data_IF_790410484353
#
_entry.id   IF_790410484353
#
_cell.length_a   1.000
_cell.length_b   1.000
_cell.length_c   1.000
_cell.angle_alpha   90.00
_cell.angle_beta   90.00
_cell.angle_gamma   90.00
#
_symmetry.space_group_name_H-M   'P 1'
#
loop_
_entity.id
_entity.type
_entity.pdbx_description
1 polymer ?
#
# COMPACT_ATOMS: atom_id res chain seq x y z
N UNK A 1 -16.57 7.94 -26.95
CA UNK A 1 -16.37 7.71 -25.28
C UNK A 1 -15.02 7.86 -25.62
N UNK A 2 -14.46 9.09 -25.45
CA UNK A 2 -12.94 9.29 -25.25
C UNK A 2 -11.94 8.26 -24.13
N UNK A 3 -10.99 7.45 -24.65
CA UNK A 3 -10.33 6.72 -23.67
C UNK A 3 -9.91 7.48 -22.62
N UNK A 4 -10.42 6.94 -21.03
CA UNK A 4 -10.18 7.66 -20.01
C UNK A 4 -8.21 7.29 -19.69
N UNK A 5 -7.23 7.98 -19.71
CA UNK A 5 -6.38 7.48 -19.30
C UNK A 5 -6.02 7.43 -17.93
N UNK A 6 -5.58 5.70 -17.88
CA UNK A 6 -5.53 4.85 -16.12
C UNK A 6 -3.80 5.31 -16.26
N UNK A 7 -3.75 5.51 -15.02
CA UNK A 7 -2.17 5.77 -14.73
C UNK A 7 -2.20 4.46 -13.87
N UNK A 8 -1.30 3.07 -13.72
CA UNK A 8 -0.75 2.62 -12.57
C UNK A 8 0.20 2.58 -11.34
N UNK A 9 0.30 2.44 -10.22
CA UNK A 9 1.22 2.88 -9.51
C UNK A 9 1.63 1.77 -8.80
N UNK A 10 2.77 0.86 -9.11
CA UNK A 10 3.65 0.22 -8.53
C UNK A 10 4.34 0.41 -7.15
N UNK A 11 3.86 -0.27 -5.60
CA UNK A 11 4.05 0.17 -4.69
C UNK A 11 5.31 -1.30 -4.79
N UNK A 12 6.83 -0.83 -4.25
CA UNK A 12 7.62 -1.95 -4.03
C UNK A 12 8.01 -2.18 -2.21
N UNK A 13 7.33 -2.14 -1.89
CA UNK A 13 7.11 -2.57 -0.06
C UNK A 13 6.80 -4.09 0.03
N UNK A 14 8.09 -4.38 0.87
CA UNK A 14 7.94 -5.96 1.12
C UNK A 14 6.33 -6.36 2.06
N UNK A 15 5.83 -7.03 2.04
CA UNK A 15 4.47 -7.38 2.30
C UNK A 15 4.31 -7.86 4.13
N UNK A 16 5.96 -8.11 4.73
CA UNK A 16 5.95 -7.72 6.22
C UNK A 16 6.24 -6.07 6.73
N UNK A 17 6.75 -5.44 5.87
CA UNK A 17 7.00 -3.83 6.33
C UNK A 17 5.76 -3.16 6.21
N UNK A 18 4.94 -3.42 4.71
CA UNK A 18 3.46 -2.63 4.47
C UNK A 18 2.83 -3.40 6.23
N UNK A 19 2.39 -4.31 6.53
CA UNK A 19 1.83 -4.86 7.58
C UNK A 19 2.17 -4.05 9.19
N UNK A 20 3.07 -4.18 8.83
CA UNK A 20 4.03 -3.34 10.44
C UNK A 20 3.71 -2.07 9.92
N UNK A 21 3.50 -1.29 9.07
CA UNK A 21 3.19 0.05 8.78
C UNK A 21 1.80 0.39 9.19
N UNK A 22 0.92 -0.43 8.54
CA UNK A 22 -0.65 -0.83 8.89
C UNK A 22 -0.88 -0.93 10.58
N UNK A 23 -0.56 -2.01 11.31
CA UNK A 23 -0.40 -2.02 12.51
C UNK A 23 -0.28 -0.81 13.51
N UNK A 24 0.85 0.05 13.01
CA UNK A 24 1.57 0.41 13.64
C UNK A 24 0.84 1.81 13.23
N UNK A 25 0.15 2.41 12.33
CA UNK A 25 -0.99 3.36 11.74
C UNK A 25 -1.93 3.39 12.90
N UNK A 26 -2.61 1.76 13.55
CA UNK A 26 -3.96 1.69 13.74
C UNK A 26 -3.93 2.28 15.45
N UNK A 27 -2.39 2.15 15.89
CA UNK A 27 -2.25 2.64 17.31
C UNK A 27 -1.85 3.77 17.47
N UNK A 28 -1.31 4.49 16.63
CA UNK A 28 -0.78 6.26 16.23
C UNK A 28 -1.51 6.88 15.95
N UNK A 29 -2.30 6.92 14.59
CA UNK A 29 -3.06 8.10 13.64
C UNK A 29 -4.53 8.00 14.29
N UNK A 30 -5.50 8.79 14.88
CA UNK A 30 -6.46 8.49 15.27
C UNK A 30 -7.11 9.10 14.00
N UNK A 31 -8.62 8.59 13.34
CA UNK A 31 -9.52 8.43 12.01
C UNK A 31 -8.75 8.32 11.09
N UNK A 32 -8.22 6.80 10.97
CA UNK A 32 -7.72 6.39 10.15
C UNK A 32 -9.09 5.12 10.38
N UNK A 33 -8.71 4.33 9.42
CA UNK A 33 -10.10 2.71 9.15
C UNK A 33 -8.78 2.25 9.74
N UNK A 34 -9.52 1.40 10.73
CA UNK A 34 -9.00 0.34 11.78
C UNK A 34 -8.66 -0.82 10.05
N UNK A 35 -7.43 -1.62 10.44
CA UNK A 35 -7.86 -2.29 9.53
C UNK A 35 -6.98 -3.81 10.61
N UNK A 36 -7.95 -4.94 11.02
CA UNK A 36 -7.23 -5.93 11.62
C UNK A 36 -6.45 -6.31 10.89
N UNK A 37 -4.69 -7.15 11.30
CA UNK A 37 -3.94 -8.10 10.49
C UNK A 37 -4.89 -9.07 9.78
N UNK A 38 -6.15 -9.40 10.02
CA UNK A 38 -6.54 -10.67 9.07
C UNK A 38 -7.25 -10.09 8.15
N UNK A 39 -7.64 -9.14 8.26
CA UNK A 39 -8.15 -8.49 7.03
C UNK A 39 -7.07 -7.97 5.87
N UNK A 40 -5.72 -7.58 6.82
CA UNK A 40 -5.06 -6.85 5.69
C UNK A 40 -4.33 -8.45 4.50
N UNK A 41 -4.28 -9.88 5.76
CA UNK A 41 -4.37 -10.95 4.79
C UNK A 41 -5.34 -11.17 3.88
N UNK A 42 -6.39 -11.45 4.18
CA UNK A 42 -7.48 -11.64 3.65
C UNK A 42 -7.17 -10.63 2.05
N UNK A 43 -7.45 -9.48 2.47
CA UNK A 43 -7.54 -8.09 1.05
C UNK A 43 -5.98 -8.66 0.40
N UNK A 44 -5.16 -8.72 1.12
CA UNK A 44 -3.60 -9.07 0.55
C UNK A 44 -3.52 -10.14 -0.69
N UNK A 45 -4.91 -10.86 -0.43
CA UNK A 45 -4.44 -12.54 -1.21
C UNK A 45 -5.15 -11.86 -2.65
N UNK A 46 -5.97 -11.19 -2.28
CA UNK A 46 -6.95 -11.31 -3.82
C UNK A 46 -6.05 -9.67 -4.69
N UNK A 47 -4.82 -9.80 -4.28
CA UNK A 47 -3.96 -8.34 -5.35
C UNK A 47 -3.22 -9.43 -6.17
N UNK A 48 -3.51 -9.33 -7.16
CA UNK A 48 -2.73 -10.00 -8.60
C UNK A 48 -1.34 -9.31 -8.76
N UNK A 49 -0.20 -9.57 -9.15
CA UNK A 49 0.74 -8.62 -9.79
C UNK A 49 0.43 -8.11 -11.44
N UNK A 50 1.07 -6.80 -11.73
CA UNK A 50 0.50 -6.57 -12.83
C UNK A 50 1.29 -7.38 -14.26
N UNK A 51 0.21 -7.49 -15.30
CA UNK A 51 0.47 -8.27 -16.20
C UNK A 51 2.01 -7.59 -16.82
N UNK A 52 2.27 -8.13 -17.67
CA UNK A 52 3.32 -8.09 -18.91
C UNK A 52 3.24 -6.84 -19.76
N UNK A 53 1.45 -6.50 -19.98
CA UNK A 53 1.08 -5.50 -20.73
C UNK A 53 0.97 -3.82 -19.89
N UNK A 54 0.80 -4.25 -18.92
CA UNK A 54 0.77 -3.30 -17.54
C UNK A 54 1.75 -2.71 -16.97
N UNK A 55 1.92 -1.53 -17.74
CA UNK A 55 3.07 -0.66 -17.32
C UNK A 55 2.38 0.65 -15.99
N UNK A 56 3.15 0.21 -15.15
CA UNK A 56 3.14 1.03 -13.71
C UNK A 56 4.23 2.16 -12.88
N UNK A 57 4.12 3.26 -12.98
CA UNK A 57 5.02 4.32 -12.29
C UNK A 57 5.39 3.37 -10.54
N UNK A 58 6.98 3.26 -10.53
CA UNK A 58 7.16 3.01 -9.21
C UNK A 58 7.43 3.75 -8.39
N UNK A 59 6.58 3.85 -7.43
CA UNK A 59 6.62 4.66 -6.09
C UNK A 59 7.75 4.19 -5.49
N UNK A 60 8.95 4.70 -4.75
CA UNK A 60 9.89 3.87 -4.04
C UNK A 60 8.48 4.73 -2.56
N UNK A 61 9.53 3.40 -1.58
CA UNK A 61 8.63 3.74 0.23
C UNK A 61 8.83 5.26 0.60
N UNK A 62 7.99 5.92 0.74
CA UNK A 62 8.18 7.38 1.87
C UNK A 62 9.21 7.11 2.58
N UNK A 63 10.40 7.04 2.79
CA UNK A 63 11.33 7.40 3.80
C UNK A 63 10.48 8.10 5.04
N UNK A 64 9.67 6.78 5.96
CA UNK A 64 9.34 8.09 6.78
C UNK A 64 10.55 8.22 7.90
N UNK A 65 10.47 9.64 7.90
CA UNK A 65 11.55 10.78 8.93
C UNK A 65 11.08 10.38 10.39
N UNK A 66 11.00 9.49 10.68
CA UNK A 66 10.62 8.94 12.29
C UNK A 66 10.64 10.67 13.11
N UNK A 67 9.11 11.26 13.62
CA UNK A 67 9.52 12.72 14.28
C UNK A 67 10.24 12.67 15.28
N UNK A 68 11.44 12.97 15.38
CA UNK A 68 12.36 13.50 16.42
C UNK A 68 11.35 14.02 17.64
N UNK A 69 11.02 13.48 18.34
CA UNK A 69 10.57 13.47 19.95
C UNK A 69 10.89 13.39 21.00
#
# INVERSE_FOLDING_TARGET
MKPHEVRLYALTLPDAEALARVLARNEREPGHLYVAENTYRVLRSQFEPLGEDEVAEVVPPALTTAAST
#
